data_IF_227009464036
#
_entry.id   IF_227009464036
#
_cell.length_a   1.000
_cell.length_b   1.000
_cell.length_c   1.000
_cell.angle_alpha   90.00
_cell.angle_beta   90.00
_cell.angle_gamma   90.00
#
_symmetry.space_group_name_H-M   'P 1'
#
loop_
_entity.id
_entity.type
_entity.pdbx_description
1 polymer ?
#
# COMPACT_ATOMS: atom_id res chain seq x y z
N UNK A 1 -2.32 7.20 -27.84
CA UNK A 1 -2.57 8.38 -26.86
C UNK A 1 -1.34 9.02 -26.17
N UNK A 2 -0.76 9.88 -25.92
CA UNK A 2 -0.01 10.98 -25.55
C UNK A 2 -0.68 11.11 -24.28
N UNK A 3 -0.29 10.51 -23.27
CA UNK A 3 -1.16 11.34 -21.71
C UNK A 3 0.44 11.75 -21.03
N UNK A 4 0.00 13.03 -20.48
CA UNK A 4 0.70 13.79 -19.74
C UNK A 4 0.90 13.58 -18.03
N UNK A 5 1.56 13.96 -17.57
CA UNK A 5 1.11 13.88 -15.80
C UNK A 5 -0.20 14.58 -15.41
N UNK A 6 -0.51 15.83 -16.37
CA UNK A 6 -1.53 16.85 -16.15
C UNK A 6 -2.98 16.03 -16.30
N UNK A 7 -3.26 14.97 -17.22
CA UNK A 7 -4.39 13.77 -17.46
C UNK A 7 -4.54 13.32 -16.21
N UNK A 8 -3.74 12.90 -15.46
CA UNK A 8 -3.90 12.61 -13.81
C UNK A 8 -4.13 13.03 -12.55
N UNK A 9 -3.93 14.49 -12.84
CA UNK A 9 -4.43 15.71 -11.85
C UNK A 9 -5.74 15.80 -11.43
N UNK A 10 -5.64 16.06 -10.02
CA UNK A 10 -7.35 15.95 -9.22
C UNK A 10 -7.33 17.28 -7.97
N UNK A 11 -7.73 17.47 -7.72
CA UNK A 11 -8.02 18.55 -6.20
C UNK A 11 -7.70 17.66 -5.21
N UNK A 12 -6.79 17.51 -4.60
CA UNK A 12 -6.72 17.11 -3.13
C UNK A 12 -6.65 17.94 -2.38
N UNK A 13 -7.61 17.81 -1.22
CA UNK A 13 -7.26 19.33 -0.02
C UNK A 13 -6.43 18.22 0.97
N UNK A 14 -5.60 18.49 1.82
CA UNK A 14 -4.65 17.88 2.71
C UNK A 14 -5.07 17.49 3.81
N UNK A 15 -6.16 18.19 3.99
CA UNK A 15 -6.84 17.79 5.54
C UNK A 15 -7.81 16.32 4.93
N UNK A 16 -7.94 15.42 3.78
CA UNK A 16 -8.43 14.16 2.96
C UNK A 16 -7.35 13.48 3.20
N UNK A 17 -6.03 14.08 3.47
CA UNK A 17 -5.14 13.21 3.67
C UNK A 17 -4.42 12.47 4.74
N UNK A 18 -4.71 10.91 5.12
CA UNK A 18 -4.73 10.62 6.18
C UNK A 18 -3.20 10.66 6.88
N UNK A 19 -2.99 11.51 8.25
CA UNK A 19 -1.91 11.93 8.58
C UNK A 19 -1.23 10.14 9.51
N UNK A 20 -2.41 9.71 10.11
CA UNK A 20 -1.65 8.54 11.07
C UNK A 20 -2.92 7.24 10.33
N UNK A 21 -2.85 5.80 10.45
CA UNK A 21 -3.92 4.94 10.34
C UNK A 21 -4.73 5.24 11.20
N UNK A 22 -5.99 4.72 10.78
CA UNK A 22 -7.29 4.30 11.67
C UNK A 22 -7.12 3.05 12.60
N UNK A 23 -7.14 3.59 14.14
CA UNK A 23 -6.38 2.29 15.50
C UNK A 23 -7.67 1.21 14.99
N UNK A 24 -8.45 1.30 14.58
CA UNK A 24 -9.40 0.00 13.86
C UNK A 24 -9.46 -0.11 12.71
N UNK A 25 -8.17 -0.94 11.60
CA UNK A 25 -7.88 -1.14 10.19
C UNK A 25 -9.26 -1.18 9.57
N UNK A 26 -10.08 -2.28 10.43
CA UNK A 26 -10.62 -3.07 9.53
C UNK A 26 -12.17 -1.62 9.03
N UNK A 27 -12.60 -0.96 10.51
CA UNK A 27 -13.30 0.31 10.13
C UNK A 27 -13.13 1.31 8.97
N UNK A 28 -11.91 1.28 8.33
CA UNK A 28 -11.88 1.77 7.09
C UNK A 28 -12.66 2.46 5.97
N UNK A 29 -13.08 3.18 5.26
CA UNK A 29 -14.09 3.45 4.39
C UNK A 29 -13.32 1.92 2.72
N UNK A 30 -14.29 1.79 2.16
CA UNK A 30 -13.86 1.03 0.91
C UNK A 30 -14.87 1.42 -0.13
N UNK A 31 -14.69 2.21 -1.43
CA UNK A 31 -14.89 2.51 -2.80
C UNK A 31 -14.74 1.37 -3.35
N UNK A 32 -16.43 0.49 -3.55
CA UNK A 32 -16.11 0.13 -4.56
C UNK A 32 -16.86 1.03 -6.32
N UNK A 33 -15.86 0.74 -7.19
CA UNK A 33 -15.98 0.87 -8.24
C UNK A 33 -16.46 -0.29 -9.67
N UNK A 34 -17.44 -0.22 -10.35
CA UNK A 34 -17.99 -0.93 -11.02
C UNK A 34 -17.36 -1.10 -12.54
N UNK A 35 -16.57 -1.48 -12.73
CA UNK A 35 -16.17 -0.89 -14.46
C UNK A 35 -17.09 -1.07 -15.50
N UNK A 36 -17.83 -2.18 -15.38
CA UNK A 36 -19.05 -2.17 -16.13
C UNK A 36 -20.17 -1.17 -16.65
N UNK A 37 -20.96 -1.16 -15.08
CA UNK A 37 -21.73 -0.11 -15.01
C UNK A 37 -21.59 1.39 -14.51
N UNK A 38 -19.93 1.32 -14.28
CA UNK A 38 -19.84 2.65 -14.06
C UNK A 38 -20.85 3.00 -12.55
N UNK A 39 -21.27 2.36 -11.67
CA UNK A 39 -21.91 2.70 -10.65
C UNK A 39 -20.70 2.66 -9.64
N UNK A 40 -21.02 3.69 -8.81
CA UNK A 40 -19.86 3.61 -7.23
C UNK A 40 -20.38 3.57 -6.25
N UNK A 41 -20.29 3.03 -5.25
CA UNK A 41 -20.74 2.48 -4.06
C UNK A 41 -19.57 2.79 -2.66
N UNK A 42 -19.98 3.57 -1.63
CA UNK A 42 -19.41 3.50 -0.35
C UNK A 42 -19.94 2.38 0.41
N UNK A 43 -18.82 1.88 0.84
CA UNK A 43 -19.13 0.54 2.14
C UNK A 43 -17.75 0.36 3.22
N UNK A 44 -17.48 -0.03 3.52
CA UNK A 44 -16.96 -0.03 4.77
C UNK A 44 -15.38 -1.51 4.68
N UNK A 45 -14.56 -1.19 5.24
CA UNK A 45 -13.82 -2.67 4.64
C UNK A 45 -13.94 -3.70 5.11
N UNK A 46 -14.99 -3.54 6.59
CA UNK A 46 -15.53 -5.12 6.59
C UNK A 46 -16.64 -5.37 5.64
N UNK A 47 -16.73 -5.48 4.21
CA UNK A 47 -17.74 -5.28 3.68
C UNK A 47 -17.01 -6.02 2.96
N UNK A 48 -15.27 -6.28 2.66
CA UNK A 48 -14.62 -6.26 1.46
C UNK A 48 -15.07 -8.36 1.46
N UNK A 49 -15.86 -8.88 2.11
CA UNK A 49 -16.20 -10.36 2.25
C UNK A 49 -17.51 -10.33 1.27
N UNK A 50 -18.10 -9.71 1.35
CA UNK A 50 -19.45 -9.12 0.18
C UNK A 50 -19.28 -9.70 -0.98
N UNK A 51 -17.99 -8.80 -1.15
CA UNK A 51 -17.35 -8.39 -2.83
C UNK A 51 -16.72 -9.80 -3.35
N UNK A 52 -16.16 -10.79 -2.79
CA UNK A 52 -15.57 -12.07 -3.09
C UNK A 52 -16.54 -13.35 -3.32
N UNK A 53 -16.27 -14.04 -4.63
CA UNK A 53 -17.20 -15.02 -4.85
C UNK A 53 -16.10 -16.40 -4.55
N UNK A 54 -16.79 -17.33 -4.16
CA UNK A 54 -16.19 -18.65 -4.14
C UNK A 54 -14.84 -19.16 -5.38
N UNK A 55 -13.49 -18.79 -5.09
CA UNK A 55 -12.46 -19.62 -6.58
C UNK A 55 -12.05 -18.30 -6.22
N UNK A 56 -12.44 -17.00 -6.01
CA UNK A 56 -11.42 -15.55 -5.53
C UNK A 56 -10.18 -16.14 -4.92
N UNK A 57 -9.32 -15.17 -6.04
CA UNK A 57 -7.79 -15.51 -5.05
C UNK A 57 -7.09 -14.03 -4.71
N UNK A 58 -7.07 -13.58 -3.17
CA UNK A 58 -6.54 -12.92 -3.17
C UNK A 58 -5.10 -13.02 -3.13
N UNK A 59 -4.67 -12.18 -3.70
CA UNK A 59 -2.81 -11.99 -3.63
C UNK A 59 -2.29 -10.75 -3.02
N UNK A 60 -2.44 -11.20 -1.47
CA UNK A 60 -1.17 -10.20 -1.08
C UNK A 60 0.22 -9.79 -0.90
N UNK A 61 0.68 -8.75 -1.00
CA UNK A 61 2.07 -8.65 -0.97
C UNK A 61 2.72 -8.89 0.78
N UNK A 62 3.57 -9.81 0.52
CA UNK A 62 4.29 -10.19 1.47
C UNK A 62 5.84 -9.64 1.64
N UNK A 63 6.10 -8.33 1.79
CA UNK A 63 7.71 -7.90 1.79
C UNK A 63 8.40 -9.12 2.68
N UNK A 64 9.76 -9.05 2.70
CA UNK A 64 10.69 -9.57 3.38
C UNK A 64 12.00 -9.07 3.03
N UNK A 65 13.02 -8.23 4.43
CA UNK A 65 13.76 -8.12 4.42
C UNK A 65 14.99 -9.02 4.33
N UNK A 66 15.67 -8.59 2.90
CA UNK A 66 16.95 -9.46 2.89
C UNK A 66 18.23 -9.07 3.51
N UNK A 67 18.67 -9.55 4.99
CA UNK A 67 19.85 -8.92 5.98
C UNK A 67 21.15 -9.26 5.15
N UNK A 68 21.68 -8.35 4.68
CA UNK A 68 22.91 -8.25 4.11
C UNK A 68 23.62 -7.51 5.53
N UNK A 69 24.65 -8.33 6.03
CA UNK A 69 25.59 -8.10 7.46
C UNK A 69 26.88 -8.09 6.86
N UNK A 70 27.70 -7.11 6.76
CA UNK A 70 29.07 -7.25 6.28
C UNK A 70 29.73 -6.85 7.31
N UNK A 71 30.57 -8.18 7.84
CA UNK A 71 32.04 -7.68 8.50
C UNK A 71 33.26 -7.50 7.85
N UNK A 72 33.99 -6.66 8.28
CA UNK A 72 35.30 -5.92 7.64
C UNK A 72 36.32 -5.81 9.18
N UNK A 73 37.47 -4.95 8.21
CA UNK A 73 38.49 -5.12 9.62
C UNK A 73 38.85 -3.79 9.07
N UNK A 74 39.22 -2.89 9.58
CA UNK A 74 40.23 -1.78 9.66
C UNK A 74 41.55 -1.36 9.06
N UNK A 75 41.80 -1.70 8.35
CA UNK A 75 43.14 -1.80 7.60
C UNK A 75 44.33 -0.94 8.50
N UNK A 76 44.24 -0.18 8.74
CA UNK A 76 45.32 0.75 9.77
C UNK A 76 44.88 0.31 10.89
N UNK A 77 44.00 -0.16 11.58
CA UNK A 77 44.21 -0.67 13.10
C UNK A 77 43.83 -1.45 13.51
N UNK A 78 43.18 -2.69 12.64
CA UNK A 78 42.60 -4.37 13.12
C UNK A 78 41.35 -4.25 13.43
N UNK A 79 40.56 -3.33 13.39
CA UNK A 79 39.83 -2.66 14.50
C UNK A 79 38.48 -3.61 13.64
N UNK A 80 37.30 -4.48 14.47
CA UNK A 80 36.23 -4.91 13.79
C UNK A 80 35.12 -3.71 13.44
N UNK A 81 34.20 -3.93 12.23
CA UNK A 81 33.64 -3.13 12.04
C UNK A 81 32.69 -4.20 11.25
N UNK A 82 31.18 -4.09 11.44
CA UNK A 82 30.00 -4.12 10.90
C UNK A 82 29.41 -2.93 10.36
N UNK A 83 28.88 -3.43 9.09
CA UNK A 83 27.89 -2.91 7.97
C UNK A 83 26.74 -3.53 7.59
#
# INVERSE_FOLDING_TARGET
MNYTTKDFDFDLPEELIAQTPLKDRTSSRLLVVDKTTHSIEDKHFSDLLDELEEGDTLVVNNTRVLPARLYGTKEETGAHIEV
#
